data_IF_581471989224
#
_entry.id   IF_581471989224
#
_cell.length_a   1.000
_cell.length_b   1.000
_cell.length_c   1.000
_cell.angle_alpha   90.00
_cell.angle_beta   90.00
_cell.angle_gamma   90.00
#
_symmetry.space_group_name_H-M   'P 1'
#
loop_
_entity.id
_entity.type
_entity.pdbx_description
1 polymer ?
#
# COMPACT_ATOMS: atom_id res chain seq x y z
N UNK A 1 -10.51 2.46 0.84
CA UNK A 1 -10.02 1.76 1.64
C UNK A 1 -11.06 0.60 1.53
N UNK A 2 -10.98 -0.58 0.48
CA UNK A 2 -11.29 -1.05 0.89
C UNK A 2 -10.29 -2.74 1.38
N UNK A 3 -10.84 -3.21 2.60
CA UNK A 3 -10.39 -4.08 3.44
C UNK A 3 -10.37 -4.95 2.71
N UNK A 4 -9.52 -6.06 2.17
CA UNK A 4 -10.00 -7.55 1.77
C UNK A 4 -9.05 -8.73 2.51
N UNK A 5 -9.78 -9.20 3.66
CA UNK A 5 -9.74 -10.50 4.53
C UNK A 5 -9.17 -11.88 3.04
N UNK A 6 -7.67 -11.94 3.63
CA UNK A 6 -7.18 -12.83 3.49
C UNK A 6 -7.17 -14.22 4.00
N UNK A 7 -8.23 -15.35 3.59
CA UNK A 7 -8.37 -16.39 4.32
C UNK A 7 -6.83 -17.33 4.39
N UNK A 8 -6.93 -18.19 5.39
CA UNK A 8 -5.41 -18.44 5.31
C UNK A 8 -5.58 -19.84 5.02
N UNK A 9 -6.32 -20.44 4.12
CA UNK A 9 -6.51 -21.91 4.22
C UNK A 9 -6.46 -22.36 2.78
N UNK A 10 -6.04 -21.41 1.62
CA UNK A 10 -5.71 -21.58 0.23
C UNK A 10 -4.31 -21.50 -0.29
N UNK A 11 -3.35 -22.27 0.79
CA UNK A 11 -1.96 -23.06 0.58
C UNK A 11 -1.86 -24.32 0.73
N UNK A 12 -2.30 -25.28 0.66
CA UNK A 12 -1.53 -26.67 0.41
C UNK A 12 -1.94 -27.10 -1.28
N UNK A 13 -1.45 -26.93 -2.24
CA UNK A 13 -1.97 -27.58 -3.41
C UNK A 13 0.41 -27.62 -3.94
N UNK A 14 0.88 -29.01 -3.20
CA UNK A 14 1.98 -29.07 -3.95
C UNK A 14 2.15 -30.61 -4.78
N UNK A 15 2.05 -30.46 -6.16
CA UNK A 15 1.96 -31.50 -7.26
C UNK A 15 3.44 -32.16 -7.04
N UNK A 16 3.26 -33.33 -6.56
CA UNK A 16 4.21 -34.15 -6.48
C UNK A 16 4.50 -34.79 -7.53
N UNK A 17 5.46 -34.63 -8.13
CA UNK A 17 6.31 -35.21 -9.00
C UNK A 17 6.76 -36.08 -8.98
N UNK A 18 5.98 -37.82 -9.10
CA UNK A 18 6.05 -38.92 -9.34
C UNK A 18 7.15 -39.95 -10.00
N UNK A 19 8.05 -39.99 -10.43
CA UNK A 19 9.12 -40.29 -11.72
C UNK A 19 8.40 -41.45 -11.20
N UNK A 20 7.37 -41.82 -12.18
CA UNK A 20 6.70 -43.21 -12.40
C UNK A 20 7.27 -43.70 -13.79
N UNK A 21 8.60 -44.37 -13.58
CA UNK A 21 9.94 -44.91 -14.75
C UNK A 21 8.96 -46.85 -14.85
N UNK A 22 7.43 -46.54 -15.12
CA UNK A 22 7.34 -48.31 -15.44
C UNK A 22 7.77 -48.80 -17.09
N UNK A 23 8.98 -48.85 -16.61
CA UNK A 23 9.21 -49.93 -18.16
C UNK A 23 9.62 -51.30 -17.62
N UNK A 24 8.96 -52.37 -17.72
CA UNK A 24 9.30 -53.32 -17.45
C UNK A 24 10.12 -54.22 -18.24
N UNK A 25 11.44 -54.97 -18.03
CA UNK A 25 11.70 -55.86 -18.54
C UNK A 25 12.49 -56.54 -17.06
N UNK A 26 11.73 -57.87 -17.49
CA UNK A 26 11.74 -59.03 -16.24
C UNK A 26 13.14 -59.50 -16.11
N UNK A 27 13.36 -60.25 -15.20
CA UNK A 27 14.72 -60.88 -15.24
C UNK A 27 14.03 -62.51 -14.73
N UNK A 28 14.46 -63.50 -15.63
CA UNK A 28 14.56 -64.99 -15.84
C UNK A 28 15.43 -65.30 -15.28
N UNK A 29 15.33 -66.97 -14.43
CA UNK A 29 16.08 -66.96 -13.59
C UNK A 29 17.55 -67.84 -13.52
N UNK A 30 18.24 -68.00 -12.62
CA UNK A 30 19.61 -68.45 -12.79
C UNK A 30 19.60 -69.63 -11.78
N UNK A 31 19.04 -70.66 -12.83
CA UNK A 31 19.22 -71.92 -12.94
C UNK A 31 19.39 -73.21 -13.73
N UNK A 32 21.08 -73.13 -13.59
CA UNK A 32 21.22 -74.55 -14.49
C UNK A 32 21.49 -74.23 -16.26
N UNK A 33 22.64 -73.93 -16.58
CA UNK A 33 23.11 -74.92 -17.79
C UNK A 33 24.74 -74.92 -17.49
N UNK A 34 25.50 -76.09 -17.62
CA UNK A 34 26.55 -76.70 -17.68
C UNK A 34 27.80 -76.34 -17.85
N UNK A 35 28.73 -76.97 -17.37
CA UNK A 35 29.98 -76.84 -17.60
C UNK A 35 30.11 -77.02 -19.64
N UNK A 36 31.43 -75.88 -19.77
CA UNK A 36 32.46 -76.39 -20.94
C UNK A 36 33.26 -75.75 -21.35
N UNK A 37 34.37 -75.17 -21.70
CA UNK A 37 35.43 -74.49 -22.30
C UNK A 37 35.89 -72.87 -21.43
N UNK A 38 35.76 -72.57 -20.67
CA UNK A 38 37.06 -71.25 -20.24
C UNK A 38 38.19 -71.65 -20.61
N UNK A 39 38.51 -71.63 -21.56
CA UNK A 39 40.30 -71.20 -21.46
C UNK A 39 40.78 -70.79 -23.18
N UNK A 40 39.79 -69.92 -24.39
CA UNK A 40 40.00 -69.38 -24.93
C UNK A 40 39.74 -68.26 -25.18
N UNK A 41 37.93 -67.92 -25.12
CA UNK A 41 37.59 -66.39 -25.08
C UNK A 41 38.17 -65.59 -24.19
N UNK A 42 38.92 -65.93 -23.19
CA UNK A 42 39.28 -64.90 -22.07
C UNK A 42 40.39 -63.70 -22.55
N UNK A 43 41.48 -64.71 -23.69
CA UNK A 43 42.14 -63.53 -24.35
C UNK A 43 42.21 -62.80 -25.37
N UNK A 44 40.68 -63.10 -26.14
CA UNK A 44 39.93 -61.96 -26.92
C UNK A 44 39.21 -60.71 -26.25
N UNK A 45 38.64 -60.91 -25.35
CA UNK A 45 38.51 -59.56 -24.78
C UNK A 45 39.33 -58.76 -24.32
N UNK A 46 40.63 -59.36 -23.71
CA UNK A 46 41.43 -58.71 -23.14
C UNK A 46 42.50 -57.79 -23.90
N UNK A 47 42.57 -58.09 -25.21
CA UNK A 47 43.44 -57.29 -26.19
C UNK A 47 42.87 -56.40 -26.60
N UNK A 48 40.99 -56.01 -26.77
CA UNK A 48 40.48 -54.93 -27.42
C UNK A 48 39.82 -54.19 -26.35
N UNK A 49 39.77 -54.61 -24.96
CA UNK A 49 39.31 -53.45 -24.03
C UNK A 49 39.77 -52.74 -23.21
N UNK A 50 41.18 -53.14 -23.37
CA UNK A 50 42.02 -52.32 -22.89
C UNK A 50 42.77 -50.81 -23.51
N UNK A 51 42.44 -51.10 -24.59
CA UNK A 51 42.61 -50.16 -26.10
C UNK A 51 41.88 -49.13 -25.98
N UNK A 52 40.50 -49.29 -25.93
CA UNK A 52 39.28 -48.88 -26.10
C UNK A 52 39.07 -48.03 -24.76
N UNK A 53 39.66 -48.74 -23.72
CA UNK A 53 38.86 -47.83 -22.05
C UNK A 53 39.98 -46.48 -22.02
N UNK A 54 41.39 -46.49 -22.97
CA UNK A 54 41.87 -45.22 -22.52
C UNK A 54 41.29 -44.43 -23.22
N UNK A 55 40.86 -44.42 -24.54
CA UNK A 55 40.37 -43.55 -25.65
C UNK A 55 39.30 -42.61 -25.12
N UNK A 56 38.06 -43.83 -24.16
CA UNK A 56 36.54 -43.71 -23.46
C UNK A 56 37.02 -42.89 -22.54
N UNK A 57 38.70 -42.85 -21.69
CA UNK A 57 38.67 -42.19 -20.76
C UNK A 57 38.79 -40.67 -21.13
N UNK A 58 39.80 -40.47 -22.09
CA UNK A 58 40.12 -39.36 -22.37
C UNK A 58 39.22 -38.65 -23.22
N UNK A 59 37.92 -39.09 -24.05
CA UNK A 59 37.00 -38.88 -24.63
C UNK A 59 36.00 -37.83 -23.34
N UNK A 60 36.42 -38.88 -22.10
CA UNK A 60 35.39 -38.70 -20.82
C UNK A 60 35.44 -37.39 -20.37
N UNK A 61 37.36 -37.15 -20.43
CA UNK A 61 37.62 -35.95 -19.67
C UNK A 61 37.47 -34.86 -20.76
N UNK A 62 37.98 -34.95 -21.87
CA UNK A 62 37.50 -33.53 -23.21
C UNK A 62 35.72 -33.37 -22.79
N UNK A 63 34.78 -34.35 -22.55
CA UNK A 63 33.26 -34.26 -22.35
C UNK A 63 33.33 -33.48 -21.02
N UNK A 64 34.00 -33.76 -20.05
CA UNK A 64 33.93 -32.75 -18.63
C UNK A 64 34.74 -31.32 -18.62
N UNK A 65 35.84 -31.52 -19.57
CA UNK A 65 36.06 -30.14 -19.49
C UNK A 65 35.64 -28.70 -20.40
N UNK A 66 34.68 -29.71 -21.46
CA UNK A 66 33.61 -28.82 -22.28
C UNK A 66 32.10 -28.61 -21.38
N UNK A 67 31.76 -29.53 -20.88
CA UNK A 67 30.95 -29.36 -19.74
C UNK A 67 31.12 -28.60 -19.13
N UNK A 68 32.29 -27.87 -18.45
CA UNK A 68 32.74 -27.21 -17.58
C UNK A 68 32.81 -25.60 -17.61
N UNK A 69 33.33 -25.85 -18.98
CA UNK A 69 33.05 -24.05 -19.85
C UNK A 69 31.84 -23.82 -19.61
N UNK A 70 31.44 -24.75 -20.36
CA UNK A 70 29.34 -24.46 -20.73
C UNK A 70 28.58 -23.99 -19.57
N UNK A 71 29.14 -24.53 -17.87
CA UNK A 71 28.69 -24.25 -17.04
C UNK A 71 29.26 -22.97 -15.94
N UNK A 72 30.75 -22.53 -16.56
CA UNK A 72 31.40 -21.45 -16.42
C UNK A 72 31.00 -20.33 -16.85
N UNK A 73 30.41 -20.18 -18.66
CA UNK A 73 29.51 -19.16 -19.08
C UNK A 73 28.17 -18.95 -18.58
N UNK A 74 27.75 -20.27 -18.49
CA UNK A 74 25.86 -20.35 -17.47
C UNK A 74 26.33 -19.80 -16.25
N UNK A 75 27.20 -19.77 -15.38
CA UNK A 75 27.07 -18.76 -13.84
C UNK A 75 28.19 -17.36 -14.50
N UNK A 76 28.24 -16.90 -15.33
CA UNK A 76 28.95 -15.64 -15.50
C UNK A 76 27.55 -14.93 -16.41
N UNK A 77 26.87 -15.42 -17.40
CA UNK A 77 25.27 -14.69 -17.88
C UNK A 77 24.68 -14.86 -16.54
N UNK A 78 24.35 -15.41 -15.79
CA UNK A 78 23.30 -15.62 -14.56
C UNK A 78 24.30 -14.30 -13.79
N UNK A 79 25.28 -14.04 -13.79
CA UNK A 79 26.16 -13.16 -12.94
C UNK A 79 25.65 -11.99 -13.31
N UNK A 80 25.73 -11.97 -14.14
CA UNK A 80 25.76 -10.61 -15.03
C UNK A 80 23.97 -9.93 -14.98
N UNK A 81 22.94 -10.82 -15.07
CA UNK A 81 21.67 -10.83 -15.26
C UNK A 81 20.88 -10.35 -13.76
N UNK A 82 21.85 -11.14 -12.98
CA UNK A 82 21.74 -10.39 -11.23
C UNK A 82 22.56 -9.38 -10.79
N UNK A 83 23.53 -8.93 -11.30
CA UNK A 83 24.10 -7.74 -11.02
C UNK A 83 23.45 -6.72 -11.49
N UNK A 84 22.51 -6.79 -13.07
CA UNK A 84 21.88 -5.69 -13.76
C UNK A 84 20.67 -5.98 -12.94
N UNK A 85 20.18 -6.68 -12.55
CA UNK A 85 18.91 -6.82 -11.53
C UNK A 85 18.49 -6.05 -10.51
N UNK A 86 20.23 -5.98 -9.36
CA UNK A 86 20.56 -5.50 -8.49
C UNK A 86 20.40 -4.18 -8.61
N UNK A 87 21.53 -3.54 -9.32
CA UNK A 87 21.50 -2.13 -9.81
C UNK A 87 20.04 -1.67 -10.48
N UNK A 88 19.16 -2.12 -10.35
CA UNK A 88 18.18 -1.70 -11.25
C UNK A 88 17.17 -1.40 -10.03
N UNK A 89 17.27 -2.60 -9.12
CA UNK A 89 16.79 -2.91 -7.60
C UNK A 89 17.32 -1.33 -6.76
N UNK A 90 18.14 -1.12 -6.72
CA UNK A 90 18.95 -0.07 -6.17
C UNK A 90 18.77 0.47 -6.32
N UNK A 91 18.45 1.43 -7.44
CA UNK A 91 18.10 2.47 -8.26
C UNK A 91 16.52 2.67 -7.45
N UNK A 92 15.76 1.95 -7.28
CA UNK A 92 14.43 2.71 -7.12
C UNK A 92 14.13 2.44 -5.78
N UNK A 93 15.38 1.60 -5.10
CA UNK A 93 14.97 1.91 -3.58
C UNK A 93 15.21 3.42 -3.37
N UNK A 94 16.48 3.79 -3.78
CA UNK A 94 16.80 4.92 -3.60
C UNK A 94 15.94 6.07 -4.23
N UNK A 95 15.23 5.98 -5.26
CA UNK A 95 14.43 7.09 -5.73
C UNK A 95 12.93 6.48 -4.77
N UNK A 96 12.76 5.59 -4.52
CA UNK A 96 11.69 5.25 -3.39
C UNK A 96 12.11 5.95 -1.87
N UNK A 97 13.39 5.92 -1.54
CA UNK A 97 13.53 6.52 0.04
C UNK A 97 13.87 8.26 -0.30
N UNK A 98 13.95 8.64 -1.60
CA UNK A 98 13.99 10.38 -1.88
C UNK A 98 12.51 10.59 -1.92
N UNK A 99 11.72 9.78 -2.27
CA UNK A 99 10.12 10.15 -3.02
C UNK A 99 9.63 10.18 -1.25
N UNK A 100 10.26 9.21 -0.50
CA UNK A 100 9.30 9.17 0.71
C UNK A 100 10.28 10.39 1.82
N UNK A 101 10.94 10.72 1.72
CA UNK A 101 11.85 12.10 2.14
C UNK A 101 11.20 13.37 1.49
N UNK A 102 11.28 13.21 0.95
CA UNK A 102 9.93 14.58 -0.24
C UNK A 102 8.69 14.58 0.44
N UNK A 103 8.10 13.41 0.52
CA UNK A 103 6.67 13.43 0.55
C UNK A 103 6.48 13.85 2.59
N UNK A 104 7.71 13.03 3.65
CA UNK A 104 7.78 13.86 4.52
C UNK A 104 8.09 15.20 4.77
N UNK A 105 8.46 15.65 4.01
CA UNK A 105 9.25 17.56 4.35
C UNK A 105 7.49 18.01 3.96
N UNK A 106 6.84 17.51 2.62
CA UNK A 106 5.75 18.21 1.98
C UNK A 106 4.73 18.43 3.11
N UNK A 107 4.63 17.27 4.07
CA UNK A 107 3.31 16.78 4.91
C UNK A 107 3.40 18.04 5.79
N UNK A 108 4.90 18.13 6.16
CA UNK A 108 5.07 18.89 7.70
C UNK A 108 4.87 20.85 6.85
N UNK A 109 5.49 20.82 5.46
CA UNK A 109 5.15 22.33 4.95
C UNK A 109 3.52 22.34 4.81
N UNK A 110 2.86 21.55 4.16
CA UNK A 110 1.27 21.56 4.40
C UNK A 110 1.02 21.52 5.44
N UNK A 111 1.21 20.91 6.75
CA UNK A 111 0.37 21.12 7.75
C UNK A 111 0.24 22.56 8.63
N UNK A 112 2.05 22.93 8.58
CA UNK A 112 2.50 24.20 9.09
C UNK A 112 1.02 25.26 8.24
N UNK A 113 1.53 24.72 6.93
CA UNK A 113 0.60 26.37 5.92
C UNK A 113 -0.92 26.16 7.02
N UNK A 114 -1.39 24.85 6.78
CA UNK A 114 -2.87 24.81 7.32
C UNK A 114 -2.81 25.08 8.36
N UNK A 115 -2.01 25.14 9.59
CA UNK A 115 -2.27 25.38 10.87
C UNK A 115 -2.03 27.08 10.93
N UNK A 116 -1.07 27.63 10.18
CA UNK A 116 -0.76 29.11 9.91
C UNK A 116 -2.36 29.75 9.16
N UNK A 117 -3.17 29.42 8.56
CA UNK A 117 -4.03 29.54 7.45
C UNK A 117 -5.60 29.10 8.80
N UNK A 118 -5.42 28.74 9.27
CA UNK A 118 -6.58 28.17 10.75
C UNK A 118 -6.41 29.62 11.78
N UNK A 119 -5.09 29.35 12.40
CA UNK A 119 -4.59 30.67 12.95
C UNK A 119 -5.46 32.26 12.78
N UNK A 120 -4.57 32.46 11.00
CA UNK A 120 -4.94 33.91 10.74
C UNK A 120 -6.83 33.61 10.37
N UNK A 121 -7.04 32.62 10.30
CA UNK A 121 -8.82 32.79 10.00
C UNK A 121 -9.67 33.37 11.16
N UNK A 122 -8.80 32.64 12.15
CA UNK A 122 -9.39 32.12 13.64
C UNK A 122 -9.13 33.96 14.47
N UNK A 123 -8.03 34.63 13.95
CA UNK A 123 -7.40 36.16 14.13
C UNK A 123 -9.02 37.08 13.66
N UNK A 124 -9.23 36.52 12.66
CA UNK A 124 -9.92 37.34 11.46
C UNK A 124 -11.31 36.82 11.95
N UNK A 125 -11.92 35.99 12.44
CA UNK A 125 -13.18 35.59 12.76
C UNK A 125 -13.12 36.08 14.46
N UNK A 126 -12.50 35.95 15.26
CA UNK A 126 -12.45 37.04 16.20
C UNK A 126 -12.38 38.45 16.12
N UNK A 127 -11.51 38.88 15.41
CA UNK A 127 -11.53 40.55 15.37
C UNK A 127 -12.91 40.71 14.60
N UNK A 128 -13.72 40.15 13.71
CA UNK A 128 -14.92 40.83 13.39
C UNK A 128 -16.10 40.20 14.49
N UNK A 129 -16.02 39.17 15.14
CA UNK A 129 -16.92 38.93 16.30
C UNK A 129 -16.50 40.08 17.23
N UNK A 130 -15.10 40.82 17.80
CA UNK A 130 -15.48 41.67 18.71
C UNK A 130 -16.03 42.82 18.13
N UNK A 131 -15.42 43.44 16.34
CA UNK A 131 -16.19 44.33 15.76
C UNK A 131 -17.67 44.06 15.79
N UNK A 132 -18.64 42.87 15.70
CA UNK A 132 -20.09 42.63 16.04
C UNK A 132 -20.23 43.29 17.36
N UNK A 133 -19.36 42.79 18.60
CA UNK A 133 -19.98 42.81 19.84
C UNK A 133 -19.49 44.27 20.38
N UNK A 134 -18.90 45.01 19.63
CA UNK A 134 -18.44 46.51 19.66
C UNK A 134 -19.67 47.12 19.08
N UNK A 135 -20.21 46.85 17.94
CA UNK A 135 -20.90 47.45 17.47
C UNK A 135 -22.60 47.42 17.70
N UNK A 136 -23.10 46.18 18.17
CA UNK A 136 -23.58 45.92 19.24
C UNK A 136 -23.91 46.77 20.57
N UNK A 137 -22.80 46.88 21.20
CA UNK A 137 -22.68 47.31 22.54
C UNK A 137 -22.67 49.25 22.03
N UNK A 138 -22.49 49.61 21.22
CA UNK A 138 -22.44 51.26 20.88
C UNK A 138 -24.17 51.65 20.77
N UNK A 139 -24.32 52.36 21.64
CA UNK A 139 -25.76 52.43 21.73
C UNK A 139 -26.94 52.88 20.95
N UNK A 140 -26.14 52.94 19.33
CA UNK A 140 -26.68 53.78 18.32
C UNK A 140 -27.75 52.66 17.52
N UNK A 141 -27.77 51.20 17.81
CA UNK A 141 -29.13 50.69 17.90
C UNK A 141 -30.00 50.01 18.74
N UNK A 142 -31.07 49.93 18.40
CA UNK A 142 -32.53 49.33 19.10
C UNK A 142 -32.09 48.34 19.86
N UNK A 143 -32.52 47.90 20.98
CA UNK A 143 -32.07 47.64 21.79
C UNK A 143 -32.83 45.89 21.13
N UNK A 144 -34.29 46.19 20.72
CA UNK A 144 -34.90 44.60 20.36
C UNK A 144 -34.48 44.05 18.93
N UNK A 145 -33.28 45.17 18.25
CA UNK A 145 -32.23 45.19 17.10
C UNK A 145 -31.41 44.25 17.67
N UNK A 146 -30.55 44.18 18.66
CA UNK A 146 -29.73 43.60 19.39
C UNK A 146 -29.99 42.48 19.95
N UNK A 147 -30.95 41.90 20.24
CA UNK A 147 -32.01 40.77 20.64
C UNK A 147 -32.00 40.27 19.72
N UNK A 148 -32.42 40.56 18.88
CA UNK A 148 -33.02 39.44 17.07
C UNK A 148 -31.62 39.19 16.79
N UNK A 149 -30.54 40.10 16.30
CA UNK A 149 -29.43 39.57 16.27
C UNK A 149 -28.65 38.83 16.69
N UNK A 150 -28.34 38.66 18.29
CA UNK A 150 -27.87 37.34 19.11
C UNK A 150 -28.70 36.37 19.31
N UNK A 151 -29.93 36.49 18.99
CA UNK A 151 -30.89 35.07 18.44
C UNK A 151 -30.96 34.45 17.34
N UNK A 152 -29.65 35.41 15.92
CA UNK A 152 -30.05 34.73 14.48
C UNK A 152 -31.44 34.94 14.12
N UNK A 153 -32.10 35.96 14.26
CA UNK A 153 -33.92 35.87 13.90
C UNK A 153 -33.78 37.01 12.84
N UNK A 154 -33.82 36.72 11.62
CA UNK A 154 -33.53 37.17 10.38
C UNK A 154 -35.30 37.19 9.72
N UNK A 155 -36.09 35.89 10.00
CA UNK A 155 -37.38 35.60 9.92
C UNK A 155 -38.01 35.08 10.54
N UNK A 156 -39.37 34.51 10.72
CA UNK A 156 -39.80 33.93 11.49
C UNK A 156 -39.25 32.23 11.60
N UNK A 157 -39.63 31.80 10.43
CA UNK A 157 -38.67 30.68 10.04
C UNK A 157 -37.40 30.53 10.62
N UNK A 158 -36.56 31.42 10.85
CA UNK A 158 -35.31 31.47 11.26
C UNK A 158 -34.83 29.83 12.36
N UNK A 159 -34.20 29.20 12.18
CA UNK A 159 -34.18 27.66 13.04
C UNK A 159 -33.41 28.40 14.00
N UNK A 160 -33.46 28.72 15.59
CA UNK A 160 -32.90 29.17 16.75
C UNK A 160 -32.50 27.68 17.16
N UNK A 161 -31.08 27.36 17.82
CA UNK A 161 -30.45 26.21 18.14
C UNK A 161 -31.65 26.41 19.83
N UNK A 162 -32.43 26.22 19.78
CA UNK A 162 -33.41 25.47 21.01
C UNK A 162 -33.45 23.74 21.00
N UNK A 163 -32.67 23.42 22.41
CA UNK A 163 -32.47 21.55 22.21
C UNK A 163 -33.78 21.51 22.54
N UNK A 164 -35.23 21.97 23.00
CA UNK A 164 -36.28 21.73 23.16
C UNK A 164 -37.63 22.30 21.84
N UNK A 165 -38.02 21.40 21.26
CA UNK A 165 -39.27 21.62 20.37
C UNK A 165 -40.40 22.19 21.09
N UNK A 166 -40.55 23.77 21.71
CA UNK A 166 -41.99 24.61 21.90
C UNK A 166 -41.76 25.43 20.70
N UNK A 167 -43.40 25.72 20.65
CA UNK A 167 -43.94 26.49 19.50
C UNK A 167 -43.88 27.92 19.95
N UNK A 168 -42.06 28.61 19.12
CA UNK A 168 -41.64 30.18 19.46
C UNK A 168 -42.07 31.14 18.77
N UNK A 169 -42.93 30.44 17.42
CA UNK A 169 -43.40 31.37 16.07
C UNK A 169 -44.04 32.57 16.97
N UNK A 170 -45.14 32.99 17.26
CA UNK A 170 -45.64 34.12 18.55
C UNK A 170 -45.06 34.87 18.68
N UNK A 171 -43.39 34.40 20.05
CA UNK A 171 -42.20 34.79 20.36
C UNK A 171 -41.61 35.71 19.04
N UNK A 172 -41.18 35.12 18.45
CA UNK A 172 -40.68 35.42 17.19
C UNK A 172 -41.42 36.49 16.14
N UNK A 173 -42.28 36.40 15.87
CA UNK A 173 -43.23 37.59 15.35
C UNK A 173 -43.30 38.71 16.93
N UNK A 174 -43.33 38.43 17.51
CA UNK A 174 -43.32 39.70 18.63
C UNK A 174 -42.30 40.58 18.55
N UNK A 175 -40.88 39.91 18.52
CA UNK A 175 -39.77 40.17 18.41
C UNK A 175 -39.40 40.83 17.17
N UNK A 176 -39.66 40.55 15.98
CA UNK A 176 -39.63 40.68 14.58
C UNK A 176 -40.87 42.17 14.56
N UNK A 177 -41.76 42.14 15.19
CA UNK A 177 -42.80 43.63 15.43
C UNK A 177 -41.94 44.63 16.33
N UNK A 178 -41.74 44.31 17.58
CA UNK A 178 -40.96 45.08 18.20
C UNK A 178 -39.23 46.00 17.38
N UNK A 179 -38.85 45.46 17.20
CA UNK A 179 -37.84 45.65 15.90
C UNK A 179 -38.32 46.67 15.05
N UNK A 180 -39.25 46.37 14.52
CA UNK A 180 -39.54 47.05 13.23
C UNK A 180 -40.37 48.85 14.30
N UNK A 181 -40.80 48.61 14.91
CA UNK A 181 -41.84 49.41 16.06
C UNK A 181 -40.75 50.43 16.66
N UNK A 182 -40.42 52.03 15.86
CA UNK A 182 -39.47 53.19 16.57
C UNK A 182 -40.22 53.82 18.00
N UNK A 183 -41.44 53.33 18.60
CA UNK A 183 -42.44 53.78 19.82
C UNK A 183 -41.89 52.85 20.64
N UNK A 184 -41.26 51.68 20.48
CA UNK A 184 -41.32 50.27 21.59
C UNK A 184 -40.14 50.90 22.53
N UNK A 185 -40.66 50.31 23.76
CA UNK A 185 -39.77 50.93 24.79
C UNK A 185 -38.40 50.11 24.79
N UNK A 186 -37.25 51.09 24.98
CA UNK A 186 -36.21 50.69 24.63
C UNK A 186 -35.78 50.73 23.23
N UNK A 187 -36.55 51.69 22.52
CA UNK A 187 -35.51 52.33 21.12
C UNK A 187 -35.41 53.55 20.74
N UNK A 188 -35.42 54.52 21.58
CA UNK A 188 -34.55 55.39 22.00
C UNK A 188 -32.83 55.41 22.66
N UNK A 189 -32.52 53.89 22.54
CA UNK A 189 -31.12 53.45 23.28
C UNK A 189 -31.07 53.52 25.23
N UNK A 190 -30.23 52.70 25.15
CA UNK A 190 -29.59 53.35 26.48
C UNK A 190 -28.14 53.42 26.68
#
# INVERSE_FOLDING_TARGET
MPTGDVDPTKLNVTPSIGIGLGLGIEFPPVSAISDITLRSHILFTVYVFGTTSFYQQQQQEEELEEATEVLNEWRERAQQTIDECEERNREKHEKTIEQVHADIDRFHEDYNAKKINILKQNEVDEAEFLAERERLASGTTTTWERVCKILGLTSVQSKTPLINQKDVTRFKELLLSLKSDEKAPGAAGY
#
